data_IF_315821991286
#
_entry.id   IF_315821991286
#
_cell.length_a   1.000
_cell.length_b   1.000
_cell.length_c   1.000
_cell.angle_alpha   90.00
_cell.angle_beta   90.00
_cell.angle_gamma   90.00
#
_symmetry.space_group_name_H-M   'P 1'
#
loop_
_entity.id
_entity.type
_entity.pdbx_description
1 polymer ?
#
# COMPACT_ATOMS: atom_id res chain seq x y z
N UNK A 1 -7.04 22.08 -0.29
CA UNK A 1 -7.11 20.82 -0.49
C UNK A 1 -6.08 19.94 -1.24
N UNK A 2 -5.60 20.99 -2.08
CA UNK A 2 -4.71 20.13 -3.18
C UNK A 2 -3.09 20.15 -2.38
N UNK A 3 -2.34 20.90 -1.51
CA UNK A 3 -1.36 20.96 -0.71
C UNK A 3 -1.22 19.47 0.27
N UNK A 4 -2.66 19.65 1.00
CA UNK A 4 -3.18 18.13 1.70
C UNK A 4 -2.57 16.79 1.71
N UNK A 5 -3.62 17.06 0.42
CA UNK A 5 -3.44 15.59 -0.65
C UNK A 5 -1.92 15.02 -1.19
N UNK A 6 -1.22 16.05 -2.01
CA UNK A 6 0.35 16.17 -1.69
C UNK A 6 1.03 15.73 -0.39
N UNK A 7 0.99 16.43 0.95
CA UNK A 7 1.71 16.21 1.92
C UNK A 7 1.47 14.04 2.55
N UNK A 8 -0.02 14.52 2.25
CA UNK A 8 -0.36 12.74 2.69
C UNK A 8 0.46 11.47 1.33
N UNK A 9 -0.08 12.03 0.27
CA UNK A 9 0.98 11.33 -0.63
C UNK A 9 2.52 10.86 -0.65
N UNK A 10 3.77 12.52 -0.45
CA UNK A 10 4.49 12.44 0.17
C UNK A 10 5.01 11.08 1.28
N UNK A 11 3.85 11.56 2.19
CA UNK A 11 4.44 10.30 3.62
C UNK A 11 4.15 9.20 3.25
N UNK A 12 3.14 9.08 2.64
CA UNK A 12 3.14 7.15 1.71
C UNK A 12 3.92 6.87 1.41
N UNK A 13 4.65 7.58 0.23
CA UNK A 13 6.08 6.99 -0.30
C UNK A 13 7.10 6.92 0.63
N UNK A 14 7.54 8.08 1.66
CA UNK A 14 8.63 7.87 2.62
C UNK A 14 8.37 6.60 3.75
N UNK A 15 7.16 6.41 3.98
CA UNK A 15 6.63 5.01 4.96
C UNK A 15 7.23 3.77 4.16
N UNK A 16 6.79 3.68 2.46
CA UNK A 16 6.60 2.58 2.27
C UNK A 16 8.06 2.36 1.63
N UNK A 17 9.10 3.72 1.65
CA UNK A 17 10.38 3.11 0.96
C UNK A 17 11.29 2.77 2.56
N UNK A 18 10.91 3.49 3.74
CA UNK A 18 11.42 3.10 4.56
C UNK A 18 11.23 1.51 4.75
N UNK A 19 9.91 1.03 4.84
CA UNK A 19 9.70 -0.71 5.33
C UNK A 19 10.36 -1.25 4.24
N UNK A 20 10.23 -0.70 2.54
CA UNK A 20 11.55 -1.65 1.72
C UNK A 20 12.44 -1.31 1.81
N UNK A 21 13.46 -0.61 2.63
CA UNK A 21 14.86 -0.58 3.03
C UNK A 21 14.71 -1.90 3.99
N UNK A 22 14.25 -1.26 5.32
CA UNK A 22 14.47 -2.37 6.23
C UNK A 22 14.60 -3.87 5.53
N UNK A 23 13.58 -4.20 5.02
CA UNK A 23 13.19 -5.36 4.44
C UNK A 23 14.09 -6.02 3.38
N UNK A 24 15.26 -4.97 2.89
CA UNK A 24 16.37 -4.76 2.03
C UNK A 24 17.18 -5.23 3.01
N UNK A 25 17.43 -4.54 4.08
CA UNK A 25 18.30 -4.68 4.88
C UNK A 25 18.68 -5.57 5.94
N UNK A 26 17.57 -6.39 6.29
CA UNK A 26 17.46 -7.45 7.32
C UNK A 26 16.85 -8.56 6.28
N UNK A 27 16.69 -8.53 5.29
CA UNK A 27 15.75 -9.98 4.15
C UNK A 27 16.76 -11.28 4.56
N UNK A 28 17.54 -10.95 5.18
CA UNK A 28 18.84 -12.76 5.66
C UNK A 28 18.40 -12.75 6.98
N UNK A 29 17.96 -11.70 7.85
CA UNK A 29 17.54 -12.53 9.15
C UNK A 29 16.24 -12.24 9.70
N UNK A 30 15.31 -11.88 8.64
CA UNK A 30 13.98 -12.03 8.94
C UNK A 30 13.46 -13.33 8.95
N UNK A 31 12.43 -13.84 9.72
CA UNK A 31 11.16 -14.63 9.66
C UNK A 31 10.36 -14.52 8.49
N UNK A 32 10.08 -15.39 7.67
CA UNK A 32 8.99 -15.56 6.75
C UNK A 32 7.79 -14.72 6.51
N UNK A 33 7.07 -14.81 8.04
CA UNK A 33 6.12 -14.03 8.38
C UNK A 33 6.78 -12.08 8.30
N UNK A 34 7.73 -12.35 9.25
CA UNK A 34 7.96 -11.00 9.31
C UNK A 34 8.51 -9.87 8.01
N UNK A 35 9.45 -11.23 6.54
CA UNK A 35 9.88 -10.88 5.46
C UNK A 35 8.05 -9.98 5.12
N UNK A 36 7.02 -11.01 4.75
CA UNK A 36 6.13 -10.32 4.13
C UNK A 36 5.67 -9.54 4.68
N UNK A 37 5.13 -9.02 5.79
CA UNK A 37 4.66 -8.30 6.61
C UNK A 37 5.40 -7.01 6.56
N UNK A 38 6.49 -6.67 6.32
CA UNK A 38 7.30 -5.93 5.80
C UNK A 38 7.21 -5.10 4.32
N UNK A 39 7.34 -6.44 3.46
CA UNK A 39 7.58 -5.98 2.47
C UNK A 39 6.38 -6.10 1.60
N UNK A 40 5.47 -6.66 1.78
CA UNK A 40 4.46 -6.97 0.63
C UNK A 40 2.79 -5.97 1.80
N UNK A 41 2.77 -6.68 2.99
CA UNK A 41 0.80 -6.52 3.63
C UNK A 41 1.46 -4.96 4.22
N UNK A 42 2.56 -4.56 4.59
CA UNK A 42 2.76 -3.24 5.14
C UNK A 42 2.32 -2.00 3.85
N UNK A 43 3.04 -2.15 3.08
CA UNK A 43 2.95 -1.51 2.11
C UNK A 43 1.47 -1.46 1.73
N UNK A 44 0.59 -2.67 1.66
CA UNK A 44 -0.92 -2.34 1.40
C UNK A 44 -1.63 -1.96 2.04
N UNK A 45 -1.22 -1.68 3.63
CA UNK A 45 -1.60 -1.60 4.68
C UNK A 45 -1.67 -0.05 4.80
N UNK A 46 -0.72 0.58 4.09
CA UNK A 46 -0.38 1.99 4.21
C UNK A 46 -1.21 2.55 3.08
N UNK A 47 -1.11 2.05 1.61
CA UNK A 47 -1.89 2.69 0.75
C UNK A 47 -3.57 1.95 1.66
N UNK A 48 -4.39 1.31 1.85
CA UNK A 48 -5.28 1.34 2.10
C UNK A 48 -5.83 2.67 3.57
N UNK A 49 -5.24 2.87 4.65
CA UNK A 49 -5.10 3.82 5.33
C UNK A 49 -4.81 5.24 4.65
N UNK A 50 -3.97 5.44 3.83
CA UNK A 50 -3.75 6.72 3.15
C UNK A 50 -4.85 7.22 2.36
N UNK A 51 -5.50 5.86 1.25
CA UNK A 51 -6.37 6.53 0.57
C UNK A 51 -7.52 6.62 1.46
N UNK A 52 -7.96 5.81 2.44
CA UNK A 52 -9.36 6.41 3.03
C UNK A 52 -8.68 7.49 4.13
N UNK A 53 -7.85 7.95 4.33
CA UNK A 53 -7.50 9.15 5.42
C UNK A 53 -7.74 10.57 3.89
N UNK A 54 -7.31 10.38 2.93
CA UNK A 54 -7.85 11.31 1.87
C UNK A 54 -9.11 11.09 1.59
N UNK A 55 -9.71 10.14 1.49
CA UNK A 55 -11.25 9.98 0.99
C UNK A 55 -12.10 10.96 2.70
N UNK A 56 -11.11 10.50 3.95
CA UNK A 56 -12.13 11.26 5.02
C UNK A 56 -12.22 12.71 4.75
N UNK A 57 -10.71 13.06 4.07
CA UNK A 57 -10.37 14.83 4.31
C UNK A 57 -11.26 15.07 2.93
N UNK A 58 -11.16 14.63 1.81
CA UNK A 58 -11.93 15.22 0.74
C UNK A 58 -12.89 14.79 0.30
N UNK A 59 -14.37 14.79 1.07
CA UNK A 59 -15.55 13.98 0.86
C UNK A 59 -16.31 13.98 -0.70
N UNK A 60 -16.39 15.33 -1.14
CA UNK A 60 -17.27 16.08 -2.11
C UNK A 60 -16.53 15.87 -3.54
N UNK A 61 -15.90 15.05 -4.00
CA UNK A 61 -15.64 15.14 -5.18
C UNK A 61 -14.33 13.21 -5.39
N UNK A 62 -15.09 12.27 -5.13
CA UNK A 62 -14.62 11.17 -5.52
C UNK A 62 -13.84 10.73 -6.57
N UNK A 63 -13.88 11.16 -7.54
CA UNK A 63 -13.25 10.85 -8.75
C UNK A 63 -11.76 11.91 -8.37
N UNK A 64 -11.78 13.10 -7.94
CA UNK A 64 -10.55 13.56 -7.87
C UNK A 64 -9.74 12.84 -6.78
N UNK A 65 -10.09 12.46 -5.91
CA UNK A 65 -9.26 11.72 -4.69
C UNK A 65 -9.12 10.02 -5.34
N UNK A 66 -10.06 9.60 -5.72
CA UNK A 66 -9.51 8.15 -6.67
C UNK A 66 -8.45 8.42 -7.54
N UNK A 67 -8.63 9.43 -8.69
CA UNK A 67 -7.85 9.89 -9.52
C UNK A 67 -5.94 10.13 -8.67
N UNK A 68 -6.46 11.13 -7.73
CA UNK A 68 -4.53 10.79 -7.15
C UNK A 68 -4.14 9.55 -6.37
N UNK A 69 -5.19 9.45 -5.73
CA UNK A 69 -4.62 8.25 -4.79
C UNK A 69 -3.93 7.24 -6.21
N UNK A 70 -4.77 6.70 -7.12
CA UNK A 70 -4.14 6.03 -8.61
C UNK A 70 -2.46 6.45 -8.59
N UNK A 71 -2.01 7.70 -8.70
CA UNK A 71 -0.84 8.50 -8.77
C UNK A 71 0.41 7.92 -7.96
N UNK A 72 -0.75 8.40 -6.89
CA UNK A 72 0.40 7.60 -5.57
C UNK A 72 0.80 5.62 -5.72
N UNK A 73 -0.36 5.25 -6.41
CA UNK A 73 -0.18 4.00 -6.22
C UNK A 73 0.62 3.70 -7.08
N UNK A 74 1.04 4.44 -8.35
CA UNK A 74 1.69 4.45 -9.31
C UNK A 74 3.62 4.72 -9.35
N UNK A 75 3.30 5.69 -8.29
CA UNK A 75 4.55 6.27 -7.65
C UNK A 75 5.32 4.97 -6.44
N UNK A 76 4.58 4.39 -5.90
CA UNK A 76 5.19 3.03 -4.81
C UNK A 76 4.83 1.68 -5.34
N UNK A 77 4.37 1.13 -6.40
CA UNK A 77 4.76 1.25 -7.83
C UNK A 77 6.35 1.21 -8.18
N UNK A 78 6.62 2.27 -8.58
CA UNK A 78 8.11 2.29 -9.26
C UNK A 78 9.27 1.89 -8.26
N UNK A 79 8.68 2.22 -6.39
CA UNK A 79 10.12 1.94 -5.65
C UNK A 79 9.89 0.58 -5.68
N UNK A 80 8.73 -0.14 -5.36
CA UNK A 80 8.96 -1.78 -5.46
C UNK A 80 9.35 -2.00 -6.44
N UNK A 81 9.51 -2.05 -7.60
CA UNK A 81 10.59 -2.22 -8.96
C UNK A 81 11.24 -1.91 -8.82
N UNK A 82 12.10 -0.74 -7.98
CA UNK A 82 13.65 -0.53 -7.65
C UNK A 82 13.91 -1.26 -6.31
N UNK A 83 13.24 -1.51 -5.68
CA UNK A 83 13.46 -3.12 -4.66
C UNK A 83 13.51 -4.06 -4.80
N UNK A 84 13.07 -5.21 -5.83
CA UNK A 84 12.83 -5.92 -6.38
C UNK A 84 14.26 -6.80 -6.89
N UNK A 85 15.15 -6.33 -7.50
CA UNK A 85 16.25 -7.01 -7.36
C UNK A 85 17.30 -7.22 -5.77
N UNK A 86 16.59 -6.70 -5.06
CA UNK A 86 16.91 -6.52 -3.76
C UNK A 86 16.44 -8.29 -3.11
N UNK A 87 14.99 -8.64 -3.62
CA UNK A 87 14.16 -9.30 -2.89
C UNK A 87 14.47 -10.75 -4.34
N UNK A 88 15.19 -10.77 -5.33
CA UNK A 88 14.81 -11.50 -6.62
C UNK A 88 16.42 -12.57 -6.42
N UNK A 89 17.09 -12.17 -5.81
CA UNK A 89 18.41 -13.82 -5.96
C UNK A 89 17.67 -14.74 -5.19
N UNK A 90 18.70 -15.60 -6.21
CA UNK A 90 18.21 -16.89 -6.54
C UNK A 90 18.09 -17.79 -4.57
N UNK A 91 19.61 -17.37 -3.97
CA UNK A 91 19.56 -17.95 -2.73
C UNK A 91 18.54 -17.78 -1.56
N UNK A 92 18.23 -16.53 -1.96
CA UNK A 92 16.92 -15.71 -0.95
C UNK A 92 15.38 -16.65 -1.19
N UNK A 93 15.35 -16.72 -2.65
CA UNK A 93 14.11 -17.30 -2.77
C UNK A 93 14.19 -18.81 -2.47
N UNK A 94 15.23 -19.29 -2.57
CA UNK A 94 15.44 -21.07 -2.13
C UNK A 94 15.28 -20.85 -0.47
N UNK A 95 15.72 -19.64 -0.05
CA UNK A 95 15.57 -19.99 1.44
C UNK A 95 14.04 -19.21 1.62
N UNK A 96 13.74 -18.43 0.72
CA UNK A 96 12.01 -18.54 2.01
C UNK A 96 11.12 -19.52 1.17
N UNK A 97 11.65 -20.11 -0.06
CA UNK A 97 10.91 -21.63 0.04
C UNK A 97 10.59 -22.55 0.86
N UNK A 98 12.22 -22.86 1.78
CA UNK A 98 12.45 -23.65 2.57
C UNK A 98 12.02 -23.26 3.81
N UNK A 99 11.76 -21.65 4.23
CA UNK A 99 10.74 -21.58 4.95
C UNK A 99 9.29 -21.96 4.93
N UNK A 100 8.49 -21.87 4.06
CA UNK A 100 7.57 -21.99 3.32
C UNK A 100 6.86 -22.91 3.44
N UNK A 101 7.71 -24.01 3.19
CA UNK A 101 7.26 -25.66 3.28
C UNK A 101 7.09 -26.59 4.34
N UNK A 102 7.81 -25.53 5.97
CA UNK A 102 7.56 -25.72 7.24
C UNK A 102 6.19 -25.10 7.69
N UNK A 103 5.96 -23.89 7.01
CA UNK A 103 4.49 -23.15 7.72
C UNK A 103 3.52 -23.35 6.75
N UNK A 104 2.32 -22.95 7.09
CA UNK A 104 0.96 -23.22 6.69
C UNK A 104 0.91 -22.71 5.01
N UNK A 105 1.76 -21.62 4.84
CA UNK A 105 1.86 -20.58 4.06
C UNK A 105 2.97 -21.46 2.63
N UNK A 106 2.10 -21.68 2.06
CA UNK A 106 2.80 -21.76 0.55
C UNK A 106 3.22 -20.96 -0.71
N UNK A 107 4.60 -20.03 -0.55
CA UNK A 107 4.42 -18.92 -1.68
C UNK A 107 4.84 -19.34 -3.26
N UNK A 108 3.70 -19.12 -3.48
CA UNK A 108 3.95 -19.32 -5.01
C UNK A 108 4.49 -18.09 -5.85
N UNK A 109 5.59 -18.03 -5.66
CA UNK A 109 6.23 -16.37 -6.31
C UNK A 109 6.39 -16.99 -7.99
N UNK A 110 5.31 -16.72 -8.66
CA UNK A 110 5.02 -16.58 -9.97
C UNK A 110 5.90 -15.71 -11.16
N UNK A 111 5.95 -15.76 -12.05
CA UNK A 111 6.24 -14.92 -13.13
C UNK A 111 6.13 -13.74 -13.20
N UNK A 112 6.86 -12.63 -13.61
CA UNK A 112 6.17 -11.36 -14.35
C UNK A 112 4.71 -11.09 -14.26
N UNK A 113 4.00 -11.81 -14.72
CA UNK A 113 2.47 -11.80 -15.18
C UNK A 113 1.82 -11.38 -13.43
N UNK A 114 2.60 -11.78 -12.80
CA UNK A 114 1.77 -11.90 -11.03
C UNK A 114 2.28 -9.85 -10.67
N UNK A 115 2.93 -9.04 -11.33
CA UNK A 115 3.72 -8.02 -11.27
C UNK A 115 1.99 -7.18 -11.55
N UNK A 116 1.72 -7.18 -12.58
CA UNK A 116 0.24 -6.87 -13.55
C UNK A 116 -0.95 -7.14 -12.09
N UNK A 117 -1.10 -8.28 -12.14
CA UNK A 117 -2.24 -8.94 -11.00
C UNK A 117 -1.94 -8.11 -9.90
N UNK A 118 -0.80 -7.76 -8.91
CA UNK A 118 -0.48 -7.07 -8.49
C UNK A 118 -0.81 -5.45 -7.84
N UNK A 119 -0.82 -4.87 -9.21
CA UNK A 119 -1.13 -3.41 -9.53
C UNK A 119 -2.33 -3.22 -9.27
N UNK A 120 -3.31 -4.06 -10.09
CA UNK A 120 -4.86 -4.28 -9.50
C UNK A 120 -5.38 -3.89 -8.23
N UNK A 121 -4.42 -4.83 -7.21
CA UNK A 121 -4.93 -4.95 -6.10
C UNK A 121 -4.78 -3.75 -5.18
N UNK A 122 -3.84 -3.06 -5.75
CA UNK A 122 -3.45 -2.09 -5.02
C UNK A 122 -4.43 -0.42 -5.51
N UNK A 123 -4.68 -0.39 -6.84
CA UNK A 123 -5.41 0.33 -7.24
C UNK A 123 -7.00 -0.12 -6.47
N UNK A 124 -7.25 -1.24 -6.13
CA UNK A 124 -8.67 -1.49 -5.98
C UNK A 124 -8.84 -1.16 -5.07
N UNK A 125 -7.64 -1.65 -4.07
CA UNK A 125 -7.68 -1.14 -2.44
C UNK A 125 -7.93 -0.30 -2.49
N UNK A 126 -6.33 1.05 -3.43
CA UNK A 126 -6.73 2.36 -2.83
C UNK A 126 -7.89 3.33 -3.34
N UNK A 127 -8.83 2.70 -4.22
CA UNK A 127 -10.51 2.96 -4.91
C UNK A 127 -11.37 2.77 -3.54
N UNK A 128 -11.42 1.93 -2.98
CA UNK A 128 -12.29 1.44 -1.96
C UNK A 128 -12.12 1.59 -0.87
N UNK A 129 -11.17 2.09 -0.18
CA UNK A 129 -10.76 2.64 0.68
C UNK A 129 -11.14 4.27 0.87
N UNK A 130 -10.33 4.79 -0.48
CA UNK A 130 -11.13 6.29 -0.55
C UNK A 130 -12.38 6.46 -0.52
N UNK A 131 -13.43 5.66 -1.20
CA UNK A 131 -15.11 5.68 -1.12
C UNK A 131 -15.31 5.46 -0.17
N UNK A 132 -14.78 4.73 0.92
CA UNK A 132 -15.34 4.18 2.25
C UNK A 132 -15.27 5.55 3.21
N UNK A 133 -13.83 6.26 3.10
CA UNK A 133 -13.57 7.48 3.75
C UNK A 133 -14.26 8.33 2.87
N UNK A 134 -14.56 8.96 2.01
CA UNK A 134 -14.90 9.67 1.82
C UNK A 134 -16.65 9.39 1.88
N UNK A 135 -17.33 8.38 2.35
CA UNK A 135 -19.00 8.42 2.61
C UNK A 135 -19.02 8.59 4.14
N UNK A 136 -17.89 7.77 5.28
CA UNK A 136 -17.76 8.17 6.45
C UNK A 136 -17.20 10.02 6.70
N UNK A 137 -16.55 10.76 5.54
CA UNK A 137 -16.33 11.80 5.88
C UNK A 137 -17.49 13.18 5.64
N UNK A 138 -18.29 13.02 4.65
CA UNK A 138 -20.00 13.02 4.33
C UNK A 138 -20.75 13.36 5.11
N UNK A 139 -20.84 11.79 6.15
CA UNK A 139 -21.68 11.59 7.19
C UNK A 139 -21.00 12.68 8.43
N UNK A 140 -19.84 12.66 8.72
CA UNK A 140 -19.27 13.47 9.87
C UNK A 140 -19.44 15.23 9.19
N UNK A 141 -19.17 14.88 8.31
CA UNK A 141 -19.46 16.45 7.72
C UNK A 141 -21.13 16.78 8.06
N UNK A 142 -21.84 16.39 7.13
CA UNK A 142 -23.71 16.49 7.68
C UNK A 142 -23.66 16.58 9.10
N UNK A 143 -23.16 15.63 9.72
CA UNK A 143 -23.47 15.73 11.48
C UNK A 143 -23.29 16.76 12.27
N UNK A 144 -22.21 17.59 12.11
CA UNK A 144 -21.62 19.19 12.24
C UNK A 144 -22.49 19.88 11.92
N UNK A 145 -22.21 20.18 10.57
CA UNK A 145 -23.48 21.08 10.19
C UNK A 145 -24.88 21.38 11.24
N UNK A 146 -25.67 20.23 11.31
CA UNK A 146 -26.83 19.84 11.41
C UNK A 146 -26.67 20.39 13.29
N UNK A 147 -25.93 20.38 14.12
CA UNK A 147 -25.24 20.96 15.41
C UNK A 147 -24.86 21.96 15.33
N UNK A 148 -25.06 23.34 14.46
CA UNK A 148 -24.52 24.89 14.35
C UNK A 148 -26.11 25.37 14.01
N UNK A 149 -27.01 24.53 13.82
CA UNK A 149 -28.62 25.24 13.40
C UNK A 149 -29.18 25.05 15.12
#
# INVERSE_FOLDING_TARGET
MQRSNYAIGIVAILIITLLLTIGALMKNSLTLLAFILLTIVGPLVTVAIISFINGLLNPTRLIKVVGFNIIIVLAIEIIMLIFTPAFSSKEFIDRLNSMSQNSAVQIHISETGNVIAGLFVFIIIAALFSFIGSKIGNFIKKSYEKKGE
#
